data_IF_072248135558
#
_entry.id   IF_072248135558
#
_cell.length_a   1.000
_cell.length_b   1.000
_cell.length_c   1.000
_cell.angle_alpha   90.00
_cell.angle_beta   90.00
_cell.angle_gamma   90.00
#
_symmetry.space_group_name_H-M   'P 1'
#
loop_
_entity.id
_entity.type
_entity.pdbx_description
1 polymer ?
#
# COMPACT_ATOMS: atom_id res chain seq x y z
N UNK A 1 23.72 -4.96 -21.12
CA UNK A 1 22.93 -5.40 -19.94
C UNK A 1 21.95 -5.91 -20.17
N UNK A 2 22.09 -6.93 -19.94
CA UNK A 2 20.47 -8.14 -20.02
C UNK A 2 20.02 -8.32 -18.69
N UNK A 3 18.35 -7.68 -19.35
CA UNK A 3 17.97 -7.39 -17.59
C UNK A 3 17.32 -9.37 -16.31
N UNK A 4 17.53 -10.17 -17.26
CA UNK A 4 17.13 -11.51 -16.78
C UNK A 4 19.01 -12.77 -17.13
N UNK A 5 19.14 -12.55 -16.26
CA UNK A 5 20.35 -14.08 -16.04
C UNK A 5 19.04 -15.25 -15.56
N UNK A 6 19.22 -16.26 -16.93
CA UNK A 6 18.76 -17.38 -17.05
C UNK A 6 19.84 -18.64 -16.30
N UNK A 7 19.71 -18.53 -15.18
CA UNK A 7 20.67 -19.42 -14.29
C UNK A 7 19.40 -21.03 -13.85
N UNK A 8 19.75 -21.77 -13.93
CA UNK A 8 18.78 -23.19 -13.09
C UNK A 8 19.35 -22.50 -11.64
N UNK A 9 18.87 -21.79 -10.66
CA UNK A 9 18.80 -21.23 -9.22
C UNK A 9 17.60 -21.29 -9.22
N UNK A 10 16.71 -22.00 -8.12
CA UNK A 10 15.09 -21.91 -8.00
C UNK A 10 14.78 -20.66 -7.94
N UNK A 11 13.68 -20.31 -8.35
CA UNK A 11 12.39 -19.20 -7.79
C UNK A 11 12.89 -18.08 -8.01
N UNK A 12 12.66 -18.06 -9.45
CA UNK A 12 12.80 -16.24 -10.12
C UNK A 12 11.30 -15.55 -9.34
N UNK A 13 11.87 -14.94 -8.03
CA UNK A 13 10.74 -14.01 -6.98
C UNK A 13 9.48 -13.01 -7.66
N UNK A 14 9.13 -13.19 -8.93
CA UNK A 14 7.92 -12.77 -9.45
C UNK A 14 6.64 -13.59 -9.33
N UNK A 15 6.82 -15.07 -8.97
CA UNK A 15 5.94 -16.06 -8.52
C UNK A 15 5.08 -15.77 -7.21
N UNK A 16 5.63 -14.96 -6.11
CA UNK A 16 5.23 -14.62 -4.40
C UNK A 16 3.43 -13.25 -5.69
N UNK A 17 3.71 -13.18 -6.82
CA UNK A 17 2.57 -12.20 -7.40
C UNK A 17 1.61 -13.40 -8.34
N UNK A 18 2.36 -14.37 -8.32
CA UNK A 18 1.58 -15.44 -8.81
C UNK A 18 1.10 -15.99 -7.64
N UNK A 19 0.37 -16.64 -7.37
CA UNK A 19 -0.45 -17.57 -6.37
C UNK A 19 -0.31 -18.68 -6.42
N UNK A 20 0.68 -19.89 -5.94
CA UNK A 20 1.03 -20.73 -6.18
C UNK A 20 -0.45 -21.57 -5.92
N UNK A 21 -1.09 -21.65 -7.50
CA UNK A 21 -2.36 -22.58 -6.95
C UNK A 21 -2.75 -23.86 -7.20
N UNK A 22 -2.90 -24.19 -5.65
CA UNK A 22 -3.15 -25.80 -5.76
C UNK A 22 -4.54 -26.03 -5.16
N UNK A 23 -5.08 -25.05 -5.55
CA UNK A 23 -6.64 -24.92 -4.91
C UNK A 23 -7.60 -23.98 -5.49
N UNK A 24 -8.89 -23.74 -5.39
CA UNK A 24 -9.84 -22.67 -5.79
C UNK A 24 -9.72 -21.60 -4.77
N UNK A 25 -8.71 -21.42 -3.73
CA UNK A 25 -8.76 -20.48 -2.53
C UNK A 25 -7.49 -20.10 -2.31
N UNK A 26 -7.54 -18.76 -1.32
CA UNK A 26 -6.03 -18.27 -0.51
C UNK A 26 -6.40 -17.90 0.21
N UNK A 27 -5.55 -18.16 1.08
CA UNK A 27 -6.21 -17.09 3.02
C UNK A 27 -5.12 -15.46 2.95
N UNK A 28 -5.80 -14.70 3.51
CA UNK A 28 -5.58 -13.04 3.45
C UNK A 28 -6.51 -12.49 5.01
N UNK A 29 -5.74 -12.36 5.39
CA UNK A 29 -6.09 -11.43 7.26
C UNK A 29 -6.66 -12.72 7.93
N UNK A 30 -6.59 -14.14 7.66
CA UNK A 30 -6.91 -15.01 8.25
C UNK A 30 -8.30 -15.39 8.06
N UNK A 31 -9.03 -15.51 6.31
CA UNK A 31 -10.00 -15.20 5.80
C UNK A 31 -9.57 -16.02 4.53
N UNK A 32 -10.15 -17.24 4.33
CA UNK A 32 -9.72 -18.16 2.99
C UNK A 32 -11.00 -17.46 1.89
N UNK A 33 -10.22 -17.06 1.15
CA UNK A 33 -10.90 -15.88 -0.21
C UNK A 33 -10.41 -16.31 -1.60
N UNK A 34 -11.75 -16.50 -2.45
CA UNK A 34 -11.52 -17.41 -3.51
C UNK A 34 -10.95 -16.44 -4.90
N UNK A 35 -9.83 -17.19 -5.44
CA UNK A 35 -9.37 -16.61 -6.34
C UNK A 35 -9.26 -15.82 -7.62
N UNK A 36 -9.39 -14.40 -7.86
CA UNK A 36 -9.61 -13.83 -8.68
C UNK A 36 -10.22 -12.33 -7.59
N UNK A 37 -10.73 -12.69 -6.35
CA UNK A 37 -11.11 -11.61 -6.01
C UNK A 37 -10.88 -10.50 -5.52
N UNK A 38 -9.20 -10.49 -5.64
CA UNK A 38 -8.48 -9.31 -5.39
C UNK A 38 -8.40 -8.60 -6.91
N UNK A 39 -8.15 -8.74 -7.75
CA UNK A 39 -8.51 -8.27 -8.55
C UNK A 39 -9.99 -7.61 -9.04
N UNK A 40 -10.77 -8.44 -8.88
CA UNK A 40 -12.84 -7.80 -8.70
C UNK A 40 -12.68 -6.79 -8.11
N UNK A 41 -11.83 -6.89 -6.86
CA UNK A 41 -12.50 -5.79 -5.54
C UNK A 41 -11.75 -4.58 -6.22
N UNK A 42 -10.65 -4.53 -6.94
CA UNK A 42 -10.23 -3.68 -7.17
C UNK A 42 -10.47 -3.06 -8.26
N UNK A 43 -11.15 -3.52 -9.17
CA UNK A 43 -11.91 -3.14 -10.56
C UNK A 43 -12.93 -2.62 -10.23
N UNK A 44 -13.62 -2.89 -8.87
CA UNK A 44 -14.70 -2.50 -8.30
C UNK A 44 -14.30 -1.20 -7.46
N UNK A 45 -13.45 -0.38 -7.33
CA UNK A 45 -13.11 0.43 -6.50
C UNK A 45 -13.71 1.75 -7.03
N UNK A 46 -14.93 2.61 -6.85
CA UNK A 46 -15.02 3.22 -7.09
C UNK A 46 -14.15 5.14 -7.64
N UNK A 47 -14.38 5.20 -8.53
CA UNK A 47 -12.97 5.99 -9.23
C UNK A 47 -13.13 7.22 -7.98
N UNK A 48 -14.21 8.20 -8.08
CA UNK A 48 -13.81 8.77 -6.51
C UNK A 48 -13.01 8.37 -5.13
N UNK A 49 -13.40 7.00 -5.27
CA UNK A 49 -12.43 6.80 -3.80
C UNK A 49 -10.98 6.68 -3.96
N UNK A 50 -10.60 5.71 -5.29
CA UNK A 50 -9.29 5.59 -6.00
C UNK A 50 -8.75 6.95 -6.21
N UNK A 51 -9.21 8.12 -6.68
CA UNK A 51 -8.62 9.47 -6.55
C UNK A 51 -8.67 9.86 -5.47
N UNK A 52 -9.46 9.82 -4.76
CA UNK A 52 -9.17 9.98 -2.89
C UNK A 52 -7.99 9.05 -2.42
N UNK A 53 -7.45 8.00 -2.81
CA UNK A 53 -6.58 7.69 -2.00
C UNK A 53 -5.09 7.61 -2.54
N UNK A 54 -5.11 8.05 -3.85
CA UNK A 54 -4.17 8.96 -4.60
C UNK A 54 -3.81 9.75 -3.79
N UNK A 55 -4.47 10.88 -4.26
CA UNK A 55 -4.13 12.11 -3.84
C UNK A 55 -4.28 12.49 -2.41
N UNK A 56 -4.41 11.54 -1.36
CA UNK A 56 -4.07 11.52 -0.34
C UNK A 56 -2.44 10.59 -0.16
N UNK A 57 -1.97 10.12 -0.86
CA UNK A 57 -0.64 9.48 -1.25
C UNK A 57 0.29 10.13 -1.38
N UNK A 58 -0.43 11.16 -2.67
CA UNK A 58 1.05 11.94 -3.34
C UNK A 58 0.81 13.35 -1.70
N UNK A 59 0.06 13.21 -1.02
CA UNK A 59 0.10 14.46 0.25
C UNK A 59 1.17 14.08 0.91
N UNK A 60 1.04 12.77 1.08
CA UNK A 60 2.09 11.67 1.98
C UNK A 60 3.22 12.07 1.80
N UNK A 61 3.41 11.75 0.50
CA UNK A 61 5.36 12.17 -0.43
C UNK A 61 5.52 13.23 -0.26
N UNK A 62 4.89 14.50 -0.44
CA UNK A 62 4.86 16.10 -0.38
C UNK A 62 5.72 15.93 1.10
N UNK A 63 4.75 15.76 2.46
CA UNK A 63 5.71 15.57 3.70
C UNK A 63 6.45 15.11 3.74
N UNK A 64 6.31 13.53 2.96
CA UNK A 64 8.24 12.76 3.58
C UNK A 64 9.18 13.44 2.46
N UNK A 65 9.02 14.37 1.58
CA UNK A 65 9.90 14.84 0.70
C UNK A 65 10.67 16.50 1.68
N UNK A 66 9.51 17.15 2.48
CA UNK A 66 9.95 17.76 3.57
C UNK A 66 10.54 17.29 4.88
N UNK A 67 9.97 16.25 5.05
CA UNK A 67 11.00 15.61 6.24
C UNK A 67 12.62 15.21 5.79
N UNK A 68 12.74 15.40 4.67
CA UNK A 68 14.10 14.93 4.37
C UNK A 68 14.72 16.31 3.93
N UNK A 69 13.83 17.79 3.73
CA UNK A 69 14.67 18.88 3.42
C UNK A 69 14.66 19.97 4.33
N UNK A 70 13.17 19.54 5.20
CA UNK A 70 13.47 20.67 6.05
C UNK A 70 14.08 20.33 7.53
N UNK A 71 13.75 21.42 8.51
CA UNK A 71 14.57 21.27 9.91
C UNK A 71 13.29 20.03 10.72
N UNK A 72 13.36 20.07 11.85
CA UNK A 72 12.06 19.63 12.53
C UNK A 72 10.99 20.32 13.33
N UNK A 73 10.12 19.90 12.43
CA UNK A 73 8.74 20.59 13.59
C UNK A 73 7.72 19.76 14.25
N UNK A 74 7.02 20.23 14.80
CA UNK A 74 6.01 18.98 15.58
C UNK A 74 5.05 19.21 14.76
N UNK A 75 4.79 20.12 13.74
CA UNK A 75 3.62 20.54 12.77
C UNK A 75 3.82 19.63 11.89
N UNK A 76 5.07 19.51 11.03
CA UNK A 76 5.37 18.29 9.82
C UNK A 76 4.85 16.84 10.67
N UNK A 77 5.42 16.38 12.09
CA UNK A 77 5.34 15.15 12.25
C UNK A 77 4.07 14.72 12.44
N UNK A 78 2.76 15.94 13.33
CA UNK A 78 1.43 15.79 13.32
C UNK A 78 0.70 15.80 11.77
N UNK A 79 1.42 16.73 10.94
CA UNK A 79 0.50 16.36 9.90
C UNK A 79 0.79 14.75 8.80
N UNK A 80 2.05 14.18 8.85
CA UNK A 80 2.52 12.90 8.60
C UNK A 80 1.49 12.18 9.37
N UNK A 81 1.63 12.13 10.57
CA UNK A 81 0.46 11.23 11.27
C UNK A 81 -0.83 11.16 10.53
N UNK A 82 -1.46 12.28 10.81
CA UNK A 82 -3.01 12.60 10.43
C UNK A 82 -2.70 12.04 8.79
N UNK A 83 -2.47 12.31 8.34
CA UNK A 83 -2.31 12.07 6.92
C UNK A 83 -2.39 10.70 6.64
N UNK A 84 -1.28 9.94 7.59
CA UNK A 84 -1.29 8.15 7.12
C UNK A 84 -2.84 7.69 8.21
N UNK A 85 -2.90 8.20 9.13
CA UNK A 85 -4.18 7.84 9.58
C UNK A 85 -5.20 8.60 8.62
N UNK A 86 -5.90 8.95 7.91
CA UNK A 86 -6.77 9.26 6.40
C UNK A 86 -6.50 8.45 5.64
N UNK A 87 -5.07 7.96 5.43
CA UNK A 87 -5.28 6.83 3.93
C UNK A 87 -5.51 5.45 4.96
N UNK A 88 -6.14 5.01 6.21
CA UNK A 88 -6.07 4.16 6.70
C UNK A 88 -7.92 4.07 6.78
N UNK A 89 -8.56 5.41 7.10
CA UNK A 89 -9.35 5.44 7.14
C UNK A 89 -10.21 5.12 5.76
N UNK A 90 -9.37 5.65 4.80
CA UNK A 90 -9.76 5.27 3.01
C UNK A 90 -9.97 4.26 2.77
N UNK A 91 -8.83 3.54 3.19
CA UNK A 91 -8.65 2.17 2.57
C UNK A 91 -9.42 1.22 3.79
N UNK A 92 -9.51 1.02 4.58
CA UNK A 92 -10.23 0.57 5.40
C UNK A 92 -12.03 0.23 4.93
N UNK A 93 -12.24 1.06 4.18
CA UNK A 93 -13.64 0.91 3.68
C UNK A 93 -13.64 -0.09 2.21
N UNK A 94 -12.39 0.18 2.11
CA UNK A 94 -12.42 -0.25 0.24
C UNK A 94 -11.88 -1.68 0.51
N UNK A 95 -12.17 -3.00 -0.54
CA UNK A 95 -11.66 -4.15 -0.73
C UNK A 95 -10.50 -3.89 -1.91
N UNK A 96 -9.55 -4.90 -1.47
CA UNK A 96 -9.22 -5.81 -0.76
C UNK A 96 -8.66 -5.23 1.09
N UNK A 97 -8.70 -4.07 1.09
CA UNK A 97 -7.70 -3.84 2.28
C UNK A 97 -8.86 -3.35 3.55
N UNK A 98 -10.08 -3.71 3.44
CA UNK A 98 -11.05 -4.37 4.58
C UNK A 98 -10.48 -5.59 5.08
N UNK A 99 -10.14 -6.65 4.06
CA UNK A 99 -9.71 -8.14 4.74
C UNK A 99 -8.81 -7.92 5.85
N UNK A 100 -8.27 -7.11 5.82
CA UNK A 100 -6.67 -6.72 6.82
C UNK A 100 -7.12 -6.29 8.19
N UNK A 101 -6.51 -6.30 9.37
CA UNK A 101 -6.88 -6.09 10.93
C UNK A 101 -6.81 -4.84 10.74
N UNK A 102 -6.53 -3.68 10.07
CA UNK A 102 -6.34 -2.39 10.39
C UNK A 102 -6.32 -1.32 12.21
N UNK A 103 -6.82 -2.11 12.69
CA UNK A 103 -6.93 -1.72 14.12
C UNK A 103 -5.96 -1.78 14.78
N UNK A 104 -5.32 -2.47 14.20
CA UNK A 104 -3.57 -2.91 14.93
C UNK A 104 -2.31 -1.74 14.26
N UNK A 105 -2.77 -1.12 13.07
CA UNK A 105 -2.25 -0.22 12.13
C UNK A 105 -1.92 1.28 13.17
N UNK A 106 -3.38 1.25 13.51
CA UNK A 106 -3.56 2.62 14.97
C UNK A 106 -2.02 2.55 16.39
N UNK A 107 -1.64 1.29 16.82
CA UNK A 107 -1.01 1.43 17.27
C UNK A 107 0.04 1.59 16.84
N UNK A 108 0.63 0.96 15.68
CA UNK A 108 1.60 1.11 15.38
C UNK A 108 2.12 2.92 14.53
N UNK A 109 0.73 3.36 14.69
CA UNK A 109 0.77 5.01 14.05
C UNK A 109 1.65 5.89 15.87
N UNK A 110 0.69 4.99 16.40
CA UNK A 110 0.77 5.66 17.96
C UNK A 110 2.40 5.37 18.56
N UNK A 111 2.91 4.29 18.22
CA UNK A 111 4.72 4.17 18.72
C UNK A 111 5.53 4.93 17.90
N UNK A 112 5.41 5.13 16.61
CA UNK A 112 6.12 6.21 15.76
C UNK A 112 5.82 7.47 15.89
N UNK A 113 4.42 8.31 16.37
CA UNK A 113 4.02 9.26 15.47
C UNK A 113 2.94 9.56 16.73
N UNK A 114 2.70 8.79 17.81
CA UNK A 114 2.26 9.46 18.81
C UNK A 114 2.26 10.45 19.45
N UNK A 115 1.36 11.52 20.95
CA UNK A 115 1.91 12.85 20.96
C UNK A 115 3.01 12.61 22.17
N UNK A 116 3.30 11.44 22.16
CA UNK A 116 4.57 11.07 23.42
C UNK A 116 5.53 11.05 22.69
N UNK A 117 5.39 10.30 21.51
CA UNK A 117 6.36 10.23 20.56
C UNK A 117 6.93 11.06 19.64
N UNK A 118 6.02 12.29 19.54
CA UNK A 118 6.33 13.51 19.00
C UNK A 118 7.40 14.25 19.97
N UNK A 119 6.47 14.82 21.46
CA UNK A 119 7.24 15.05 22.46
C UNK A 119 8.48 14.83 22.63
N UNK A 120 9.23 13.60 21.80
CA UNK A 120 10.36 12.64 21.95
C UNK A 120 11.47 13.29 21.08
N UNK A 121 10.83 13.11 20.19
CA UNK A 121 11.40 13.74 18.70
C UNK A 121 11.93 15.11 18.76
N UNK A 122 11.04 16.25 19.51
CA UNK A 122 10.93 17.25 19.67
C UNK A 122 11.77 17.40 21.11
N UNK A 123 12.69 16.51 22.16
CA UNK A 123 13.51 16.88 22.78
C UNK A 123 15.09 16.17 21.99
N UNK A 124 14.95 15.29 21.25
CA UNK A 124 15.80 14.64 20.72
C UNK A 124 16.27 15.62 19.85
N UNK A 125 15.49 16.24 18.77
CA UNK A 125 15.92 17.22 17.87
C UNK A 125 16.37 18.71 18.42
N UNK A 126 15.83 18.86 19.37
CA UNK A 126 16.14 20.15 20.63
C UNK A 126 17.24 19.75 20.82
N UNK A 127 18.21 19.00 20.55
CA UNK A 127 19.77 19.15 21.66
C UNK A 127 20.86 19.30 20.44
N UNK A 128 19.99 18.97 19.16
CA UNK A 128 21.19 18.32 17.79
C UNK A 128 21.51 19.77 17.41
N UNK A 129 22.64 20.28 16.47
CA UNK A 129 23.10 21.39 16.27
C UNK A 129 22.50 21.48 14.75
N UNK A 130 21.88 20.97 14.15
CA UNK A 130 21.09 20.56 12.88
C UNK A 130 19.49 19.94 12.73
N UNK A 131 19.11 20.65 13.19
CA UNK A 131 17.59 19.54 13.65
C UNK A 131 16.83 18.51 12.27
N UNK A 132 17.77 18.05 11.64
CA UNK A 132 17.36 17.81 10.48
C UNK A 132 17.63 16.00 10.59
N UNK A 133 16.84 15.25 9.92
CA UNK A 133 16.75 13.85 9.77
C UNK A 133 17.65 12.99 8.86
N UNK A 134 18.23 13.93 8.46
CA UNK A 134 20.08 13.49 7.44
C UNK A 134 21.07 13.33 8.64
N UNK A 135 20.89 14.62 9.49
CA UNK A 135 22.23 14.61 10.32
C UNK A 135 21.74 13.70 11.67
N UNK A 136 21.05 12.89 11.89
CA UNK A 136 21.04 12.10 12.79
C UNK A 136 21.67 11.24 12.46
N UNK A 137 22.72 11.26 14.07
CA UNK A 137 23.90 9.98 13.86
C UNK A 137 23.73 8.38 13.77
N UNK A 138 24.25 7.45 12.84
CA UNK A 138 24.39 6.76 12.56
C UNK A 138 24.76 5.86 13.79
N UNK A 139 24.02 4.76 14.56
CA UNK A 139 24.35 3.69 15.10
C UNK A 139 24.08 4.15 16.71
N UNK A 140 23.02 5.08 16.30
CA UNK A 140 22.15 5.81 17.59
C UNK A 140 20.51 4.57 17.48
N UNK A 141 20.21 5.04 18.99
CA UNK A 141 18.76 4.34 19.13
C UNK A 141 17.57 5.63 18.13
N UNK A 142 18.12 6.82 18.41
CA UNK A 142 17.26 8.01 17.44
C UNK A 142 17.65 7.57 15.77
N UNK A 143 18.76 6.93 15.27
CA UNK A 143 18.91 6.95 14.09
C UNK A 143 17.82 5.44 13.66
N UNK A 144 18.11 4.74 14.44
CA UNK A 144 17.43 2.91 13.95
C UNK A 144 15.88 3.47 14.37
N UNK A 145 15.35 4.37 15.38
CA UNK A 145 13.64 4.52 15.18
C UNK A 145 13.47 5.14 13.68
N UNK A 146 14.64 6.49 13.48
CA UNK A 146 13.87 7.11 12.05
C UNK A 146 14.25 6.42 10.78
N UNK A 147 14.54 4.86 10.76
CA UNK A 147 14.85 4.44 9.56
C UNK A 147 13.26 3.28 10.17
N UNK A 148 12.97 3.14 11.02
CA UNK A 148 11.35 2.72 10.68
C UNK A 148 10.72 3.40 10.41
N UNK A 149 11.16 4.50 11.15
CA UNK A 149 9.46 5.78 10.56
C UNK A 149 9.72 6.03 9.41
N UNK A 150 10.75 6.18 8.25
CA UNK A 150 10.52 6.47 7.14
C UNK A 150 9.95 4.97 6.42
N UNK A 151 10.44 4.11 6.67
CA UNK A 151 9.90 2.52 6.03
C UNK A 151 8.62 2.66 5.90
N UNK A 152 7.97 2.79 7.36
CA UNK A 152 6.71 3.11 7.98
C UNK A 152 6.04 4.01 6.77
N UNK A 153 6.34 5.23 6.73
CA UNK A 153 5.86 6.19 5.63
C UNK A 153 5.81 5.62 4.22
N UNK A 154 6.89 5.57 3.93
CA UNK A 154 7.03 4.97 2.31
C UNK A 154 6.27 3.77 2.23
N UNK A 155 6.14 3.27 3.39
CA UNK A 155 4.90 1.80 3.21
C UNK A 155 3.61 2.36 2.38
N UNK A 156 3.24 3.06 3.52
CA UNK A 156 1.71 4.36 2.50
C UNK A 156 1.84 4.89 1.88
N UNK A 157 2.64 5.42 0.84
CA UNK A 157 2.80 5.99 -0.28
C UNK A 157 3.09 5.03 -1.25
N UNK A 158 3.77 4.10 -1.08
CA UNK A 158 4.14 3.09 -2.23
C UNK A 158 1.69 2.28 -2.19
N UNK A 159 1.70 1.63 -0.80
CA UNK A 159 0.48 1.57 -0.55
C UNK A 159 -0.57 2.18 -1.56
N UNK A 160 -0.54 3.71 -1.64
CA UNK A 160 -1.59 4.45 -2.53
C UNK A 160 -1.40 4.50 -3.67
N UNK A 161 0.10 4.98 -4.13
CA UNK A 161 0.70 4.24 -5.20
C UNK A 161 -0.16 3.55 -6.36
N UNK A 162 0.55 2.18 -5.33
CA UNK A 162 0.52 0.77 -6.26
C UNK A 162 -0.55 0.24 -6.77
N UNK A 163 -2.08 0.37 -5.67
CA UNK A 163 -3.41 0.57 -5.51
C UNK A 163 -3.85 0.97 -7.28
N UNK A 164 -3.67 2.24 -7.20
CA UNK A 164 -3.40 3.18 -8.60
C UNK A 164 -3.34 2.52 -9.44
N UNK A 165 -2.05 1.82 -9.71
CA UNK A 165 -1.35 1.20 -10.74
C UNK A 165 -2.08 -0.28 -11.24
N UNK A 166 -1.76 -1.02 -9.75
CA UNK A 166 -2.94 -2.30 -9.93
C UNK A 166 -3.98 -1.93 -10.38
N UNK A 167 -4.79 -1.08 -9.95
CA UNK A 167 -6.21 -0.97 -11.06
C UNK A 167 -6.07 -0.33 -12.55
N UNK A 168 -5.10 0.35 -12.88
CA UNK A 168 -4.68 0.01 -14.19
C UNK A 168 -4.55 -0.68 -14.97
N UNK A 169 -3.32 -1.48 -14.61
CA UNK A 169 -2.69 -2.87 -14.97
C UNK A 169 -3.97 -4.16 -14.81
N UNK A 170 -5.26 -3.92 -14.10
CA UNK A 170 -6.10 -4.78 -14.15
C UNK A 170 -7.35 -4.55 -15.20
N UNK A 171 -7.50 -3.24 -15.06
CA UNK A 171 -8.61 -2.69 -16.20
C UNK A 171 -8.34 -2.74 -17.51
N UNK A 172 -6.65 -2.18 -18.25
CA UNK A 172 -6.08 -2.92 -19.11
C UNK A 172 -6.18 -4.53 -19.74
N UNK A 173 -6.19 -5.17 -18.97
CA UNK A 173 -6.04 -6.61 -19.23
C UNK A 173 -7.90 -6.75 -19.48
N UNK A 174 -8.25 -6.17 -18.21
CA UNK A 174 -9.73 -6.56 -18.54
C UNK A 174 -10.34 -6.18 -19.75
N UNK A 175 -10.10 -4.82 -20.41
CA UNK A 175 -10.48 -4.24 -21.70
C UNK A 175 -10.21 -4.93 -22.93
N UNK A 176 -8.80 -5.20 -22.48
CA UNK A 176 -8.23 -6.12 -23.67
C UNK A 176 -8.54 -7.78 -24.13
N UNK A 177 -9.62 -8.52 -22.86
CA UNK A 177 -9.78 -9.57 -22.86
C UNK A 177 -11.53 -9.65 -23.03
N UNK A 178 -11.90 -8.17 -23.11
CA UNK A 178 -13.81 -8.16 -22.84
C UNK A 178 -13.54 -7.42 -24.87
N UNK A 179 -12.98 -6.06 -24.89
CA UNK A 179 -13.35 -5.28 -25.94
C UNK A 179 -12.59 -5.83 -27.04
N UNK A 180 -11.25 -5.89 -26.96
CA UNK A 180 -9.82 -6.11 -28.27
C UNK A 180 -10.08 -7.86 -28.61
N UNK A 181 -11.11 -8.39 -28.30
CA UNK A 181 -11.28 -9.61 -29.09
C UNK A 181 -10.03 -11.04 -28.84
N UNK A 182 -9.93 -11.35 -27.74
CA UNK A 182 -9.50 -13.00 -27.31
C UNK A 182 -10.32 -14.18 -27.34
N UNK A 183 -11.94 -13.76 -26.43
CA UNK A 183 -12.54 -15.44 -26.34
C UNK A 183 -13.87 -14.73 -27.39
N UNK A 184 -14.25 -16.25 -27.85
CA UNK A 184 -15.51 -16.24 -28.63
C UNK A 184 -16.63 -15.81 -27.75
N UNK A 185 -17.65 -14.72 -28.12
CA UNK A 185 -18.86 -14.14 -27.49
C UNK A 185 -19.38 -15.24 -26.86
N UNK A 186 -19.65 -16.50 -26.95
CA UNK A 186 -20.19 -17.66 -26.63
C UNK A 186 -19.64 -18.02 -25.06
N UNK A 187 -18.37 -17.65 -25.22
CA UNK A 187 -17.58 -18.09 -23.85
C UNK A 187 -17.36 -16.98 -22.31
N UNK A 188 -17.48 -15.60 -23.23
CA UNK A 188 -18.17 -14.55 -22.65
C UNK A 188 -19.63 -15.10 -21.54
N UNK A 189 -20.33 -15.27 -22.60
CA UNK A 189 -22.18 -15.42 -22.00
C UNK A 189 -21.65 -16.65 -20.87
N UNK A 190 -20.96 -17.49 -21.36
CA UNK A 190 -20.68 -18.45 -20.22
C UNK A 190 -19.81 -17.77 -18.77
N UNK A 191 -18.85 -17.18 -18.98
CA UNK A 191 -18.08 -16.59 -17.60
C UNK A 191 -19.05 -15.74 -16.88
N UNK A 192 -20.00 -14.89 -17.62
CA UNK A 192 -21.06 -13.74 -17.67
C UNK A 192 -22.04 -14.67 -16.26
N UNK A 193 -22.77 -16.20 -17.21
CA UNK A 193 -23.47 -16.41 -16.19
C UNK A 193 -22.63 -17.12 -14.91
N UNK A 194 -21.77 -17.68 -14.76
CA UNK A 194 -21.01 -17.84 -13.94
C UNK A 194 -20.64 -17.23 -12.33
N UNK A 195 -20.44 -15.77 -13.08
CA UNK A 195 -20.60 -14.72 -12.00
C UNK A 195 -21.68 -14.12 -11.55
N UNK A 196 -22.88 -14.84 -12.24
CA UNK A 196 -24.61 -14.28 -12.10
C UNK A 196 -25.14 -15.09 -11.50
N UNK A 197 -24.62 -16.92 -11.48
CA UNK A 197 -25.46 -17.52 -11.11
C UNK A 197 -24.91 -17.93 -9.56
N UNK A 198 -23.86 -17.49 -8.71
CA UNK A 198 -23.28 -17.44 -6.95
C UNK A 198 -24.75 -17.13 -6.51
N UNK A 199 -25.75 -16.45 -6.75
CA UNK A 199 -26.78 -15.79 -5.95
C UNK A 199 -27.60 -16.34 -5.86
N UNK A 200 -27.83 -17.36 -6.02
CA UNK A 200 -28.82 -18.09 -4.84
C UNK A 200 -28.93 -19.15 -4.03
#
# INVERSE_FOLDING_TARGET
MNLIETKFVGDANFYKFSVDFVGDDFILGGKTLPLGIITHDILNIPADKLLSVFKTGDKLNDLYNRLNAENYSDELFVSIRETVERILNLIGKIKPFSYFNISEEYEHIDLLLGDDKIKEWQRSFSSMPIPNINFVPEGTAMHDHFIVLTEFIKSYIYLCADTFNFYKVAMMYFVNLTENGFRDKVLLAVLQKNFSEEKK
#
